data_IF_681185930233
#
_entry.id   IF_681185930233
#
_cell.length_a   1.000
_cell.length_b   1.000
_cell.length_c   1.000
_cell.angle_alpha   90.00
_cell.angle_beta   90.00
_cell.angle_gamma   90.00
#
_symmetry.space_group_name_H-M   'P 1'
#
loop_
_entity.id
_entity.type
_entity.pdbx_description
1 polymer ?
#
# COMPACT_ATOMS: atom_id res chain seq x y z
N UNK A 1 46.46 -43.14 10.55
CA UNK A 1 47.38 -41.27 11.09
C UNK A 1 46.79 -40.60 9.74
N UNK A 2 46.12 -39.37 9.71
CA UNK A 2 45.60 -39.13 11.71
C UNK A 2 44.33 -37.76 11.21
N UNK A 3 43.38 -38.44 11.96
CA UNK A 3 42.06 -37.66 12.01
C UNK A 3 41.58 -36.67 12.73
N UNK A 4 41.91 -35.32 11.99
CA UNK A 4 41.47 -34.16 12.37
C UNK A 4 40.11 -34.31 12.92
N UNK A 5 40.23 -34.23 14.28
CA UNK A 5 38.62 -34.03 15.05
C UNK A 5 38.85 -32.36 15.11
N UNK A 6 37.23 -32.13 14.81
CA UNK A 6 37.37 -30.38 15.00
C UNK A 6 36.20 -30.32 16.38
N UNK A 7 36.91 -29.07 16.88
CA UNK A 7 36.13 -28.57 18.66
C UNK A 7 34.54 -28.53 18.18
N UNK A 8 34.03 -29.30 19.59
CA UNK A 8 32.61 -28.88 19.31
C UNK A 8 32.48 -27.77 20.57
N UNK A 9 32.35 -26.65 19.95
CA UNK A 9 31.17 -25.53 20.55
C UNK A 9 29.89 -25.91 21.09
N UNK A 10 30.16 -26.18 22.80
CA UNK A 10 28.88 -26.40 23.65
C UNK A 10 28.13 -25.03 24.10
N UNK A 11 27.94 -24.41 23.14
CA UNK A 11 26.66 -23.20 23.87
C UNK A 11 25.59 -23.45 25.05
N UNK A 12 26.27 -22.89 26.26
CA UNK A 12 25.85 -22.73 27.68
C UNK A 12 24.63 -21.83 27.49
N UNK A 13 23.95 -21.98 27.45
CA UNK A 13 22.08 -20.75 27.61
C UNK A 13 22.74 -20.49 29.22
N UNK A 14 22.88 -19.44 29.58
CA UNK A 14 23.04 -18.95 30.55
C UNK A 14 21.70 -18.39 30.80
N UNK A 15 20.76 -18.96 31.36
CA UNK A 15 18.96 -18.19 32.06
C UNK A 15 19.20 -17.47 33.78
N UNK A 16 19.86 -16.48 33.02
CA UNK A 16 19.72 -15.29 34.47
C UNK A 16 18.13 -15.04 34.51
N UNK A 17 17.56 -15.54 35.02
CA UNK A 17 16.66 -15.59 36.16
C UNK A 17 16.73 -14.54 37.26
N UNK A 18 16.49 -13.12 37.29
CA UNK A 18 16.65 -12.10 38.24
C UNK A 18 15.85 -12.29 39.20
N UNK A 19 16.10 -12.68 40.60
CA UNK A 19 15.39 -12.84 41.33
C UNK A 19 14.80 -11.63 42.00
N UNK A 20 14.09 -10.86 42.20
CA UNK A 20 13.79 -10.09 42.81
C UNK A 20 14.07 -10.02 44.30
N UNK A 21 14.23 -8.91 45.38
CA UNK A 21 14.39 -9.06 46.63
C UNK A 21 12.88 -8.94 46.97
N UNK A 22 12.57 -9.87 47.91
CA UNK A 22 11.44 -9.86 48.90
C UNK A 22 11.65 -9.18 50.21
N UNK A 23 10.72 -7.90 49.87
CA UNK A 23 10.78 -6.95 51.18
C UNK A 23 9.67 -8.08 51.69
N UNK A 24 10.12 -7.95 53.18
CA UNK A 24 9.88 -8.56 54.43
C UNK A 24 8.93 -7.27 55.28
N UNK A 25 7.46 -7.32 54.90
CA UNK A 25 6.18 -6.23 55.55
C UNK A 25 6.37 -6.95 56.54
N UNK A 26 6.00 -6.36 57.43
CA UNK A 26 5.88 -7.36 59.25
C UNK A 26 3.85 -7.00 59.06
N UNK A 27 3.07 -8.26 59.63
CA UNK A 27 2.24 -8.31 59.47
C UNK A 27 1.35 -8.00 60.68
N UNK A 28 1.07 -6.07 60.60
CA UNK A 28 -0.06 -5.29 60.98
C UNK A 28 -1.40 -5.46 60.39
N UNK A 29 -1.78 -6.23 61.52
CA UNK A 29 -3.47 -6.33 62.21
C UNK A 29 -4.37 -5.45 60.94
N UNK A 30 -4.57 -5.80 60.15
CA UNK A 30 -5.87 -5.45 59.33
C UNK A 30 -6.77 -6.38 59.93
N UNK A 31 -7.95 -5.89 60.60
CA UNK A 31 -9.21 -6.50 61.15
C UNK A 31 -9.85 -6.87 59.75
N UNK A 32 -10.50 -8.31 60.09
CA UNK A 32 -11.49 -8.84 59.02
C UNK A 32 -12.56 -7.60 59.40
N UNK A 33 -12.73 -6.68 58.21
CA UNK A 33 -14.14 -5.77 57.53
C UNK A 33 -14.62 -6.96 56.61
N UNK A 34 -14.88 -8.49 57.21
CA UNK A 34 -16.13 -9.10 56.01
C UNK A 34 -17.02 -7.82 55.50
N UNK A 35 -16.96 -7.33 54.47
CA UNK A 35 -17.95 -6.39 53.54
C UNK A 35 -18.13 -7.57 52.54
N UNK A 36 -19.80 -7.81 52.96
CA UNK A 36 -20.10 -8.87 52.33
C UNK A 36 -20.99 -8.81 50.74
N UNK A 37 -19.48 -8.52 50.16
CA UNK A 37 -19.75 -7.90 48.67
C UNK A 37 -20.67 -8.67 47.46
N UNK A 38 -20.69 -10.18 48.29
CA UNK A 38 -21.43 -11.02 47.61
C UNK A 38 -23.17 -10.96 47.50
N UNK A 39 -23.69 -10.19 48.69
CA UNK A 39 -24.77 -9.79 48.63
C UNK A 39 -25.24 -8.15 48.04
N UNK A 40 -24.54 -7.54 47.79
CA UNK A 40 -24.30 -6.15 46.87
C UNK A 40 -24.63 -6.08 45.49
N UNK A 41 -23.55 -7.42 45.46
CA UNK A 41 -23.78 -8.06 43.74
C UNK A 41 -24.73 -8.43 43.30
N UNK A 42 -25.62 -8.95 44.19
CA UNK A 42 -26.90 -9.74 43.71
C UNK A 42 -27.88 -8.57 44.20
N UNK A 43 -28.10 -7.39 44.16
CA UNK A 43 -28.67 -6.20 44.17
C UNK A 43 -29.10 -5.76 42.33
N UNK A 44 -27.33 -5.75 41.95
CA UNK A 44 -27.23 -5.22 40.87
C UNK A 44 -27.95 -5.83 39.71
N UNK A 45 -29.19 -6.35 39.81
CA UNK A 45 -29.98 -7.05 38.97
C UNK A 45 -29.34 -7.73 37.36
N UNK A 46 -29.88 -8.26 36.56
CA UNK A 46 -28.67 -8.77 35.49
C UNK A 46 -28.57 -7.83 34.98
N UNK A 47 -27.56 -8.52 33.96
CA UNK A 47 -26.91 -6.65 33.68
C UNK A 47 -27.46 -6.62 32.33
N UNK A 48 -27.67 -5.41 31.71
CA UNK A 48 -28.27 -4.59 31.01
C UNK A 48 -28.11 -5.74 29.79
N UNK A 49 -29.66 -5.96 29.20
CA UNK A 49 -29.18 -6.86 27.44
C UNK A 49 -28.77 -6.18 26.73
N UNK A 50 -27.39 -6.89 25.79
CA UNK A 50 -26.59 -6.18 25.43
C UNK A 50 -27.51 -5.76 24.34
N UNK A 51 -27.79 -4.14 23.61
CA UNK A 51 -28.52 -3.87 22.72
C UNK A 51 -28.41 -4.25 22.13
N UNK A 52 -27.51 -5.11 20.91
CA UNK A 52 -27.01 -5.50 20.00
C UNK A 52 -26.73 -7.06 19.99
N UNK A 53 -27.40 -8.02 21.11
CA UNK A 53 -27.28 -9.09 20.84
C UNK A 53 -28.32 -9.95 19.60
N UNK A 54 -29.12 -9.04 18.91
CA UNK A 54 -30.09 -10.01 18.17
C UNK A 54 -29.03 -9.19 16.43
N UNK A 55 -28.03 -8.71 16.40
CA UNK A 55 -27.64 -7.54 15.47
C UNK A 55 -26.66 -9.15 14.60
N UNK A 56 -26.89 -9.67 13.23
CA UNK A 56 -26.93 -10.08 12.47
C UNK A 56 -27.65 -11.82 12.76
N UNK A 57 -28.50 -11.66 13.42
CA UNK A 57 -29.43 -12.83 13.98
C UNK A 57 -29.75 -13.53 12.28
N UNK A 58 -30.21 -12.16 11.88
CA UNK A 58 -31.06 -12.37 10.14
C UNK A 58 -30.02 -12.71 9.03
N UNK A 59 -29.10 -12.31 8.93
CA UNK A 59 -27.96 -12.75 8.01
C UNK A 59 -27.52 -14.37 8.42
N UNK A 60 -27.41 -14.82 9.56
CA UNK A 60 -26.26 -15.63 9.99
C UNK A 60 -27.83 -17.06 9.96
N UNK A 61 -28.87 -16.98 9.99
CA UNK A 61 -30.25 -17.89 9.53
C UNK A 61 -30.23 -18.10 8.32
N UNK A 62 -30.51 -16.79 7.44
CA UNK A 62 -29.81 -17.00 5.80
C UNK A 62 -29.31 -17.90 5.10
N UNK A 63 -27.76 -17.63 5.86
CA UNK A 63 -26.74 -18.51 5.68
C UNK A 63 -27.20 -19.99 6.00
N UNK A 64 -27.53 -19.86 7.18
CA UNK A 64 -28.01 -21.39 8.22
C UNK A 64 -28.75 -22.14 6.62
N UNK A 65 -29.82 -21.75 6.23
CA UNK A 65 -30.94 -21.88 5.57
C UNK A 65 -30.50 -22.21 4.97
N UNK A 66 -29.31 -22.32 3.78
CA UNK A 66 -28.86 -22.90 2.25
C UNK A 66 -27.96 -23.72 2.47
N UNK A 67 -27.46 -24.99 2.43
CA UNK A 67 -26.63 -26.31 2.83
C UNK A 67 -25.36 -26.30 1.66
N UNK A 68 -26.40 -25.19 0.54
CA UNK A 68 -25.24 -25.29 -0.74
C UNK A 68 -24.73 -23.99 -0.66
N UNK A 69 -24.20 -23.49 0.40
CA UNK A 69 -23.61 -22.28 0.56
C UNK A 69 -22.13 -23.01 1.31
N UNK A 70 -22.39 -23.97 2.24
CA UNK A 70 -20.72 -24.67 2.72
C UNK A 70 -20.11 -25.21 1.19
N UNK A 71 -20.58 -25.67 0.14
CA UNK A 71 -20.20 -26.31 -0.98
C UNK A 71 -19.56 -24.95 -1.80
N UNK A 72 -20.09 -24.01 -1.76
CA UNK A 72 -20.18 -22.59 -2.64
C UNK A 72 -19.03 -21.27 -2.04
N UNK A 73 -19.00 -22.07 -0.82
CA UNK A 73 -17.95 -20.85 -0.17
C UNK A 73 -16.79 -22.01 0.09
N UNK A 74 -16.85 -23.15 0.11
CA UNK A 74 -15.51 -24.48 -0.56
C UNK A 74 -14.82 -23.87 -1.46
N UNK A 75 -15.55 -23.76 -2.90
CA UNK A 75 -15.51 -23.70 -4.37
C UNK A 75 -14.75 -22.16 -4.32
N UNK A 76 -15.71 -21.16 -3.79
CA UNK A 76 -14.98 -19.75 -3.60
C UNK A 76 -13.51 -19.47 -3.44
N UNK A 77 -13.69 -20.16 -2.13
CA UNK A 77 -12.03 -20.33 -1.39
C UNK A 77 -11.03 -21.14 -2.20
N UNK A 78 -11.33 -21.85 -2.51
CA UNK A 78 -10.91 -22.76 -3.65
C UNK A 78 -9.96 -22.26 -4.79
N UNK A 79 -10.86 -21.36 -5.45
CA UNK A 79 -11.05 -20.15 -6.64
C UNK A 79 -10.68 -19.24 -6.71
N UNK A 80 -10.46 -18.66 -5.48
CA UNK A 80 -10.30 -17.28 -4.53
C UNK A 80 -8.83 -17.27 -5.16
N UNK A 81 -8.93 -15.84 -6.78
CA UNK A 81 -7.35 -15.90 -6.95
C UNK A 81 -6.80 -14.38 -6.24
N UNK A 82 -5.52 -14.48 -6.06
CA UNK A 82 -4.92 -13.33 -5.06
C UNK A 82 -6.03 -11.80 -5.11
N UNK A 83 -6.31 -11.40 -3.98
CA UNK A 83 -7.50 -10.23 -3.92
C UNK A 83 -6.66 -9.00 -4.47
N UNK A 84 -7.21 -7.95 -5.05
CA UNK A 84 -6.65 -6.41 -5.43
C UNK A 84 -7.23 -6.89 -6.86
N UNK A 85 -7.13 -5.15 -7.23
CA UNK A 85 -6.60 -4.53 -8.64
C UNK A 85 -6.17 -6.00 -9.46
N UNK A 86 -6.33 -5.51 -11.34
CA UNK A 86 -5.52 -6.28 -11.77
C UNK A 86 -4.43 -5.65 -12.15
N UNK A 87 -4.10 -4.69 -11.99
CA UNK A 87 -2.49 -4.29 -11.97
C UNK A 87 -2.06 -4.80 -10.46
N UNK A 88 -2.40 -4.98 -9.09
CA UNK A 88 -1.45 -5.36 -8.18
C UNK A 88 -1.79 -7.05 -8.99
N UNK A 89 -2.65 -7.66 -9.11
CA UNK A 89 -2.39 -8.96 -9.18
C UNK A 89 -1.20 -9.13 -10.36
N UNK A 90 -1.43 -8.57 -11.65
CA UNK A 90 -0.27 -8.42 -12.44
C UNK A 90 1.27 -8.33 -11.66
N UNK A 91 1.43 -7.40 -11.43
CA UNK A 91 2.77 -7.35 -10.42
C UNK A 91 3.35 -8.05 -9.50
N UNK A 92 2.74 -8.79 -9.21
CA UNK A 92 2.45 -9.82 -8.26
C UNK A 92 3.35 -11.25 -8.78
N UNK A 93 1.99 -11.77 -10.22
CA UNK A 93 2.64 -12.39 -10.87
C UNK A 93 4.18 -12.32 -11.68
N UNK A 94 4.50 -11.11 -11.99
CA UNK A 94 5.39 -10.73 -12.58
C UNK A 94 6.63 -10.90 -11.64
N UNK A 95 6.66 -10.78 -10.26
CA UNK A 95 7.76 -10.41 -9.53
C UNK A 95 8.19 -11.77 -9.26
N UNK A 96 6.79 -12.86 -9.00
CA UNK A 96 7.05 -13.97 -8.99
C UNK A 96 7.24 -14.80 -10.04
N UNK A 97 6.87 -14.55 -11.73
CA UNK A 97 8.05 -15.60 -12.30
C UNK A 97 9.08 -15.11 -12.33
N UNK A 98 9.34 -14.05 -12.71
CA UNK A 98 10.81 -14.07 -12.25
C UNK A 98 11.81 -14.34 -11.50
N UNK A 99 11.40 -14.35 -10.13
CA UNK A 99 11.77 -14.87 -9.05
C UNK A 99 11.58 -16.60 -9.30
N UNK A 100 11.01 -17.05 -10.13
CA UNK A 100 10.57 -18.99 -10.26
C UNK A 100 12.00 -19.17 -11.57
N UNK A 101 11.57 -18.30 -12.32
CA UNK A 101 12.33 -18.78 -13.18
C UNK A 101 13.90 -18.50 -13.01
N UNK A 102 14.08 -17.19 -12.16
CA UNK A 102 15.94 -16.94 -11.95
C UNK A 102 16.25 -18.51 -10.79
N UNK A 103 15.09 -18.84 -9.84
CA UNK A 103 15.43 -20.20 -8.75
C UNK A 103 15.52 -21.58 -9.31
N UNK A 104 14.84 -21.82 -10.39
CA UNK A 104 14.70 -22.91 -10.99
C UNK A 104 16.31 -22.74 -12.20
N UNK A 105 16.42 -21.87 -12.78
CA UNK A 105 17.70 -21.93 -13.48
C UNK A 105 18.87 -21.48 -13.08
N UNK A 106 19.04 -20.76 -12.25
CA UNK A 106 20.78 -20.35 -11.36
C UNK A 106 20.27 -21.05 -10.16
N UNK A 107 19.71 -21.32 -9.41
CA UNK A 107 19.83 -22.36 -8.06
C UNK A 107 19.52 -23.82 -8.43
N UNK A 108 18.96 -24.48 -9.44
CA UNK A 108 18.49 -25.85 -9.98
C UNK A 108 17.50 -25.93 -8.64
N UNK A 109 16.83 -25.17 -8.05
CA UNK A 109 15.69 -25.28 -7.06
C UNK A 109 14.37 -26.00 -7.63
N UNK A 110 14.27 -27.11 -7.04
CA UNK A 110 12.60 -27.71 -7.42
C UNK A 110 11.75 -26.57 -7.21
N UNK A 111 11.21 -26.64 -8.44
CA UNK A 111 9.14 -25.87 -8.69
C UNK A 111 8.85 -25.71 -7.67
N UNK A 112 8.22 -27.27 -7.17
CA UNK A 112 7.63 -27.16 -6.09
C UNK A 112 8.18 -26.93 -4.78
N UNK A 113 8.94 -26.74 -4.51
CA UNK A 113 9.82 -26.63 -2.96
C UNK A 113 9.13 -25.19 -2.47
N UNK A 114 9.11 -25.30 -1.24
CA UNK A 114 8.80 -24.07 -0.63
C UNK A 114 10.31 -23.31 -0.70
N UNK A 115 10.16 -21.75 -1.42
CA UNK A 115 11.33 -20.95 -1.29
C UNK A 115 11.86 -19.75 0.15
N UNK A 116 12.74 -19.72 0.02
CA UNK A 116 13.29 -19.48 1.43
C UNK A 116 13.89 -18.14 1.43
N UNK A 117 13.86 -17.27 2.40
CA UNK A 117 14.49 -15.80 2.50
C UNK A 117 15.32 -15.18 2.36
N UNK A 118 16.58 -16.14 2.21
CA UNK A 118 17.91 -16.46 1.13
C UNK A 118 17.22 -16.04 -0.38
N UNK A 119 17.02 -17.43 -0.91
CA UNK A 119 16.34 -17.14 -1.96
C UNK A 119 16.39 -15.45 -2.10
N UNK A 120 15.23 -15.35 -1.82
CA UNK A 120 14.43 -14.19 -2.03
C UNK A 120 15.58 -13.20 -1.97
N UNK A 121 16.24 -12.91 -1.15
CA UNK A 121 18.06 -11.98 -0.96
C UNK A 121 18.34 -12.18 -2.39
N UNK A 122 19.33 -13.08 -2.32
CA UNK A 122 19.64 -13.68 -3.34
C UNK A 122 19.07 -13.10 -5.05
N UNK A 123 18.03 -13.35 -5.51
CA UNK A 123 17.52 -12.91 -6.48
C UNK A 123 17.43 -11.51 -6.67
N UNK A 124 16.51 -10.85 -5.26
CA UNK A 124 17.06 -8.81 -5.16
C UNK A 124 18.27 -8.79 -5.69
N UNK A 125 19.09 -9.64 -5.50
CA UNK A 125 20.85 -8.40 -5.49
C UNK A 125 21.27 -9.21 -7.01
N UNK A 126 20.77 -10.24 -7.22
CA UNK A 126 21.25 -10.63 -9.07
C UNK A 126 20.57 -9.95 -9.84
N UNK A 127 18.83 -9.36 -9.35
CA UNK A 127 18.20 -8.47 -10.65
C UNK A 127 18.56 -7.40 -10.08
N UNK A 128 18.70 -6.62 -9.56
CA UNK A 128 19.34 -4.85 -9.38
C UNK A 128 20.85 -5.23 -10.48
N UNK A 129 21.58 -6.06 -10.05
CA UNK A 129 22.65 -6.34 -10.97
C UNK A 129 22.39 -6.42 -12.12
N UNK A 130 21.79 -7.08 -12.76
CA UNK A 130 21.39 -7.28 -13.88
C UNK A 130 20.66 -5.99 -14.68
N UNK A 131 19.73 -5.70 -13.93
CA UNK A 131 19.68 -4.17 -14.31
C UNK A 131 20.04 -3.13 -14.42
N UNK A 132 20.91 -2.94 -13.92
CA UNK A 132 22.37 -2.30 -14.08
C UNK A 132 23.51 -2.15 -15.02
N UNK A 133 23.64 -3.50 -15.21
CA UNK A 133 25.00 -3.93 -15.93
C UNK A 133 23.77 -3.76 -17.61
N UNK A 134 22.45 -4.47 -17.75
CA UNK A 134 21.94 -4.56 -19.44
C UNK A 134 20.95 -3.92 -19.68
N UNK A 135 20.30 -3.29 -18.12
CA UNK A 135 19.19 -2.66 -18.90
C UNK A 135 19.57 -0.64 -18.39
N UNK A 136 19.91 -0.35 -17.54
CA UNK A 136 20.15 0.97 -16.59
C UNK A 136 20.80 1.37 -18.20
N UNK A 137 21.63 1.58 -18.64
CA UNK A 137 22.44 2.15 -20.32
C UNK A 137 21.30 2.55 -21.11
N UNK A 138 20.07 2.16 -20.78
CA UNK A 138 19.22 1.76 -22.23
C UNK A 138 17.93 2.65 -21.85
N UNK A 139 17.71 2.12 -20.13
CA UNK A 139 16.49 2.83 -19.57
C UNK A 139 16.41 4.06 -18.56
N UNK A 140 17.69 4.36 -18.38
CA UNK A 140 17.53 4.57 -16.67
C UNK A 140 18.01 3.67 -15.69
N UNK A 141 18.45 4.05 -14.23
CA UNK A 141 18.62 3.58 -13.50
C UNK A 141 17.51 3.22 -12.73
N UNK A 142 17.46 1.86 -12.10
CA UNK A 142 15.93 1.42 -11.12
C UNK A 142 15.90 2.08 -9.92
N UNK A 143 14.75 3.00 -9.67
CA UNK A 143 14.52 3.14 -8.68
C UNK A 143 14.08 2.04 -7.24
N UNK A 144 14.83 2.92 -6.26
CA UNK A 144 14.36 2.16 -5.36
C UNK A 144 13.19 1.87 -4.51
N UNK A 145 12.27 2.91 -4.50
CA UNK A 145 10.96 2.72 -4.57
C UNK A 145 10.25 1.42 -5.42
N UNK A 146 10.30 1.18 -6.49
CA UNK A 146 10.18 0.22 -7.08
C UNK A 146 10.68 -1.08 -6.83
N UNK A 147 11.79 -1.02 -6.53
CA UNK A 147 12.00 -2.30 -5.85
C UNK A 147 11.75 -2.92 -4.26
N UNK A 148 11.67 -1.50 -3.90
CA UNK A 148 10.65 -1.72 -2.43
C UNK A 148 9.48 -2.14 -2.84
N UNK A 149 8.83 -2.32 -3.91
CA UNK A 149 7.20 -2.59 -4.47
C UNK A 149 7.18 -3.80 -4.68
N UNK A 150 8.49 -3.89 -5.37
CA UNK A 150 8.51 -5.41 -5.91
C UNK A 150 8.66 -6.61 -5.01
N UNK A 151 9.47 -6.25 -3.79
CA UNK A 151 9.69 -6.80 -2.46
C UNK A 151 8.12 -7.31 -2.11
N UNK A 152 7.72 -5.86 -1.52
CA UNK A 152 6.40 -6.28 -1.45
C UNK A 152 4.76 -7.32 -2.26
N UNK A 153 4.96 -7.12 -3.18
CA UNK A 153 4.56 -8.27 -4.52
C UNK A 153 4.48 -9.15 -4.57
N UNK A 154 6.46 -9.66 -4.29
CA UNK A 154 6.49 -10.96 -4.37
C UNK A 154 6.51 -11.89 -3.10
N UNK A 155 6.81 -10.95 -2.01
CA UNK A 155 6.08 -11.54 -0.72
C UNK A 155 4.79 -11.46 -0.61
N UNK A 156 4.22 -11.05 -0.95
CA UNK A 156 2.43 -11.36 -1.22
C UNK A 156 2.03 -12.73 -2.30
N UNK A 157 2.97 -12.78 -3.33
CA UNK A 157 2.96 -13.81 -4.21
C UNK A 157 3.22 -14.94 -3.47
N UNK A 158 3.87 -15.28 -2.52
CA UNK A 158 4.70 -16.24 -2.37
C UNK A 158 4.14 -16.64 -0.82
N UNK A 159 3.38 -16.13 -0.51
CA UNK A 159 2.57 -16.35 1.03
C UNK A 159 1.24 -16.77 0.40
N UNK A 160 1.17 -16.27 -0.78
CA UNK A 160 -0.19 -16.89 -1.91
C UNK A 160 -0.21 -18.00 -2.34
N UNK A 161 0.89 -18.40 -2.78
CA UNK A 161 1.32 -19.55 -3.50
C UNK A 161 1.77 -21.15 -3.11
N UNK A 162 2.35 -20.50 -1.34
CA UNK A 162 3.70 -21.67 -0.97
C UNK A 162 2.26 -21.57 0.62
N UNK A 163 2.05 -22.61 1.35
CA UNK A 163 1.10 -22.45 2.36
C UNK A 163 1.79 -22.69 3.42
N UNK A 164 3.36 -22.97 3.48
CA UNK A 164 4.36 -23.24 4.46
C UNK A 164 5.03 -22.28 4.36
N UNK A 165 5.01 -20.94 3.24
CA UNK A 165 5.87 -19.68 3.44
C UNK A 165 5.43 -18.94 4.45
N UNK A 166 6.69 -18.86 5.22
CA UNK A 166 6.88 -17.61 6.15
C UNK A 166 7.99 -16.90 5.77
N UNK A 167 7.96 -15.89 5.98
CA UNK A 167 9.14 -14.73 5.69
C UNK A 167 9.23 -13.64 7.24
N UNK A 168 10.01 -14.60 7.91
CA UNK A 168 10.34 -13.93 9.24
C UNK A 168 11.06 -12.43 8.73
N UNK A 169 10.53 -11.82 10.40
CA UNK A 169 11.14 -10.43 9.87
C UNK A 169 13.27 -10.27 9.98
N UNK A 170 13.68 -11.18 10.21
CA UNK A 170 14.96 -10.94 10.12
C UNK A 170 15.22 -11.21 8.42
N UNK A 171 14.85 -11.75 7.90
CA UNK A 171 14.93 -11.78 6.33
C UNK A 171 14.32 -10.59 5.32
N UNK A 172 13.18 -10.08 6.06
CA UNK A 172 12.74 -8.67 5.96
C UNK A 172 13.86 -7.72 5.80
N UNK A 173 14.42 -7.52 6.94
CA UNK A 173 15.44 -6.52 7.16
C UNK A 173 16.50 -6.66 6.55
N UNK A 174 16.88 -8.20 6.03
CA UNK A 174 17.87 -8.83 5.50
C UNK A 174 18.02 -7.97 3.72
N UNK A 175 16.43 -8.26 3.15
CA UNK A 175 15.75 -7.70 1.93
C UNK A 175 16.34 -6.40 1.86
N UNK A 176 15.91 -5.88 2.89
CA UNK A 176 15.62 -4.27 3.05
C UNK A 176 17.40 -3.71 3.21
N UNK A 177 18.20 -4.79 3.27
CA UNK A 177 19.40 -3.87 3.55
C UNK A 177 20.33 -3.79 2.44
N UNK A 178 19.79 -5.15 2.04
CA UNK A 178 20.21 -5.39 0.38
C UNK A 178 20.03 -4.27 -0.94
N UNK A 179 19.26 -3.76 -0.58
CA UNK A 179 18.44 -3.10 -1.70
C UNK A 179 18.84 -1.54 -0.91
N UNK A 180 19.33 -1.28 0.41
CA UNK A 180 19.59 0.25 0.46
C UNK A 180 21.62 0.05 0.01
N UNK A 181 22.12 -1.27 0.50
CA UNK A 181 23.30 -1.76 -0.26
C UNK A 181 23.38 -1.37 -1.59
N UNK A 182 22.54 -1.93 -2.44
CA UNK A 182 22.78 -1.11 -3.72
C UNK A 182 22.57 0.10 -4.08
N UNK A 183 21.66 0.84 -3.29
CA UNK A 183 21.58 2.01 -3.64
C UNK A 183 22.95 2.93 -3.50
N UNK A 184 23.11 2.55 -2.13
CA UNK A 184 24.39 3.21 -1.48
C UNK A 184 26.17 2.44 -3.05
N UNK A 185 25.79 1.41 -3.60
CA UNK A 185 26.11 1.27 -4.58
C UNK A 185 26.22 2.51 -6.41
N UNK A 186 25.31 3.05 -6.17
CA UNK A 186 24.67 3.32 -7.07
C UNK A 186 23.73 2.94 -8.01
N UNK A 187 23.83 1.35 -7.58
CA UNK A 187 23.06 0.88 -8.35
C UNK A 187 21.05 1.08 -8.85
N UNK A 188 20.48 1.75 -7.43
CA UNK A 188 19.28 2.13 -7.27
C UNK A 188 19.30 3.54 -7.20
N UNK A 189 18.57 4.00 -7.82
CA UNK A 189 18.18 5.37 -7.15
C UNK A 189 17.18 5.98 -6.37
N UNK A 190 17.38 6.68 -5.85
CA UNK A 190 15.83 7.96 -4.95
C UNK A 190 15.44 8.86 -5.75
N UNK A 191 16.03 9.43 -6.70
CA UNK A 191 15.40 10.35 -7.74
C UNK A 191 14.81 10.08 -8.27
N UNK A 192 13.63 10.92 -8.83
CA UNK A 192 12.71 10.48 -9.87
C UNK A 192 13.54 10.46 -10.98
N UNK A 193 13.50 9.73 -12.08
CA UNK A 193 14.22 9.61 -13.21
C UNK A 193 13.22 11.39 -13.83
N UNK A 194 13.84 12.46 -13.75
CA UNK A 194 13.37 13.92 -13.97
C UNK A 194 12.93 13.50 -15.58
N UNK A 195 13.70 12.84 -16.77
CA UNK A 195 13.72 12.74 -17.68
C UNK A 195 12.42 11.87 -18.58
N UNK A 196 11.87 11.90 -17.90
CA UNK A 196 10.47 11.07 -17.85
C UNK A 196 9.74 12.47 -17.74
N UNK A 197 8.85 12.56 -18.68
CA UNK A 197 7.36 13.96 -19.10
C UNK A 197 6.15 12.98 -17.85
N UNK A 198 5.98 13.44 -17.19
CA UNK A 198 4.98 12.57 -16.32
C UNK A 198 4.07 12.04 -17.38
N UNK A 199 3.56 10.87 -17.33
CA UNK A 199 3.08 10.02 -18.11
C UNK A 199 1.73 10.90 -18.03
N UNK A 200 1.01 11.43 -17.12
CA UNK A 200 0.51 12.46 -16.93
C UNK A 200 0.26 13.34 -18.12
N UNK A 201 1.19 14.34 -18.35
CA UNK A 201 1.39 15.31 -19.23
C UNK A 201 1.34 15.13 -20.89
N UNK A 202 1.63 13.75 -20.70
CA UNK A 202 1.64 13.38 -22.64
C UNK A 202 0.15 12.78 -22.63
N UNK A 203 -0.37 12.38 -21.60
CA UNK A 203 -1.70 11.79 -21.53
C UNK A 203 -2.62 13.00 -21.39
N UNK A 204 -2.71 13.96 -20.65
CA UNK A 204 -3.14 15.36 -20.81
C UNK A 204 -3.12 16.18 -21.82
N UNK A 205 -1.96 16.30 -22.38
CA UNK A 205 -1.65 17.03 -24.26
C UNK A 205 -2.61 16.21 -24.82
N UNK A 206 -2.62 14.92 -24.95
CA UNK A 206 -3.29 13.75 -26.32
C UNK A 206 -4.81 14.38 -25.66
N UNK A 207 -5.22 14.50 -24.79
CA UNK A 207 -7.07 14.93 -23.99
C UNK A 207 -7.62 15.88 -24.62
N UNK A 208 -6.24 17.01 -24.35
CA UNK A 208 -6.59 18.48 -24.70
C UNK A 208 -6.44 18.64 -26.37
N UNK A 209 -5.66 18.08 -26.76
CA UNK A 209 -5.86 18.32 -28.39
C UNK A 209 -6.81 17.29 -29.01
N UNK A 210 -7.07 16.51 -29.05
CA UNK A 210 -8.45 15.97 -29.51
C UNK A 210 -9.80 16.82 -29.10
N UNK A 211 -9.99 17.06 -27.95
CA UNK A 211 -11.07 17.81 -27.44
C UNK A 211 -11.22 19.31 -28.35
N UNK A 212 -9.87 19.81 -28.83
CA UNK A 212 -9.82 21.13 -29.28
C UNK A 212 -10.16 20.49 -30.93
N UNK A 213 -9.28 19.47 -31.27
CA UNK A 213 -9.31 19.03 -32.41
C UNK A 213 -10.66 18.65 -32.85
N UNK A 214 -11.16 17.70 -32.66
CA UNK A 214 -12.97 17.74 -32.10
C UNK A 214 -13.98 19.04 -32.58
N UNK A 215 -13.35 20.29 -31.92
CA UNK A 215 -14.22 21.15 -31.29
C UNK A 215 -14.06 22.04 -32.87
N UNK A 216 -12.70 21.45 -33.43
CA UNK A 216 -12.61 22.14 -35.00
C UNK A 216 -13.64 21.25 -36.08
N UNK A 217 -13.44 20.54 -35.71
CA UNK A 217 -13.78 19.53 -37.18
C UNK A 217 -15.33 19.21 -37.36
N UNK A 218 -16.23 19.16 -35.94
CA UNK A 218 -17.51 18.79 -35.83
C UNK A 218 -18.24 20.28 -35.53
N UNK A 219 -17.43 21.35 -34.76
CA UNK A 219 -18.09 22.24 -34.12
C UNK A 219 -18.32 21.96 -32.99
N UNK A 220 -18.84 23.75 -32.02
CA UNK A 220 -18.89 23.20 -30.84
C UNK A 220 -20.46 24.15 -30.76
N UNK A 221 -21.23 24.01 -29.47
CA UNK A 221 -22.04 24.80 -29.37
C UNK A 221 -21.99 25.95 -28.12
N UNK A 222 -20.39 26.08 -28.27
CA UNK A 222 -19.74 27.45 -27.69
C UNK A 222 -18.50 27.27 -27.45
N UNK A 223 -17.71 28.10 -27.67
CA UNK A 223 -15.91 28.05 -27.70
C UNK A 223 -16.31 28.22 -26.07
N UNK A 224 -16.71 29.24 -25.77
CA UNK A 224 -16.40 29.28 -24.00
C UNK A 224 -16.56 28.11 -23.09
N UNK A 225 -17.23 27.42 -23.24
CA UNK A 225 -17.72 26.24 -22.62
C UNK A 225 -16.70 25.41 -23.07
N UNK A 226 -16.16 24.76 -24.28
CA UNK A 226 -15.06 24.20 -25.03
C UNK A 226 -14.07 24.76 -23.81
N UNK A 227 -13.65 25.66 -24.39
CA UNK A 227 -12.20 25.90 -23.71
C UNK A 227 -12.23 26.21 -22.35
N UNK A 228 -13.38 26.67 -21.44
CA UNK A 228 -13.28 26.18 -20.01
C UNK A 228 -13.63 24.64 -19.82
N UNK A 229 -13.76 23.58 -20.87
CA UNK A 229 -13.68 22.43 -20.36
C UNK A 229 -12.19 21.62 -20.19
N UNK A 230 -11.17 22.82 -21.65
CA UNK A 230 -10.14 21.94 -21.62
C UNK A 230 -9.11 22.32 -20.38
N UNK A 231 -9.61 24.29 -20.20
CA UNK A 231 -8.68 24.78 -19.20
C UNK A 231 -8.78 23.75 -17.61
N UNK A 232 -10.34 23.40 -17.52
CA UNK A 232 -10.46 22.60 -15.87
C UNK A 232 -9.47 21.25 -16.30
N UNK A 233 -9.29 20.78 -17.36
CA UNK A 233 -8.24 19.43 -17.31
C UNK A 233 -7.03 19.71 -17.47
N UNK A 234 -6.71 20.79 -17.84
CA UNK A 234 -5.04 21.60 -17.45
C UNK A 234 -5.31 21.49 -16.16
N UNK A 235 -6.04 22.37 -15.54
CA UNK A 235 -5.63 22.88 -14.03
C UNK A 235 -5.65 21.60 -13.27
N UNK A 236 -6.59 20.53 -13.52
CA UNK A 236 -6.73 19.33 -12.29
C UNK A 236 -5.60 18.60 -12.65
N UNK A 237 -5.04 18.74 -13.54
CA UNK A 237 -3.92 17.91 -14.36
C UNK A 237 -2.18 19.10 -13.79
N UNK A 238 -2.49 19.89 -13.67
CA UNK A 238 -1.28 20.72 -13.11
C UNK A 238 -1.06 21.37 -11.94
N UNK A 239 -2.42 21.07 -11.11
CA UNK A 239 -2.28 21.10 -9.97
C UNK A 239 -2.02 20.15 -9.10
N UNK A 240 -2.43 18.74 -9.99
CA UNK A 240 -2.19 17.48 -9.10
C UNK A 240 -3.96 16.97 -8.03
N UNK A 241 -4.91 17.93 -8.14
CA UNK A 241 -6.17 17.45 -7.46
C UNK A 241 -6.96 16.86 -8.05
N UNK A 242 -7.63 16.18 -7.51
CA UNK A 242 -9.33 15.27 -7.65
C UNK A 242 -9.74 16.27 -8.42
N UNK A 243 -10.85 15.64 -9.11
CA UNK A 243 -11.56 16.20 -10.02
C UNK A 243 -12.56 16.81 -8.91
N UNK A 244 -12.90 16.51 -7.49
CA UNK A 244 -13.73 16.73 -6.55
C UNK A 244 -13.19 17.99 -5.60
N UNK A 245 -11.92 18.64 -5.70
CA UNK A 245 -11.58 19.53 -5.11
C UNK A 245 -11.65 20.61 -5.65
N UNK A 246 -11.62 20.77 -6.95
CA UNK A 246 -12.12 21.86 -7.98
C UNK A 246 -14.09 21.83 -7.94
N UNK A 247 -14.18 23.07 -6.77
CA UNK A 247 -15.89 22.62 -6.40
C UNK A 247 -16.44 23.72 -7.54
N UNK A 248 -17.72 22.71 -7.68
CA UNK A 248 -18.47 24.04 -8.50
C UNK A 248 -19.60 24.21 -7.37
N UNK A 249 -20.08 25.65 -8.11
CA UNK A 249 -21.05 25.89 -7.20
C UNK A 249 -22.59 25.05 -7.11
N UNK A 250 -22.33 23.66 -6.13
CA UNK A 250 -23.59 23.34 -5.64
C UNK A 250 -23.80 23.95 -4.38
N UNK A 251 -25.63 23.61 -3.93
CA UNK A 251 -25.74 24.31 -2.89
C UNK A 251 -25.07 24.11 -1.72
N UNK A 252 -24.66 23.19 -1.85
CA UNK A 252 -23.49 22.54 -0.91
C UNK A 252 -22.20 22.87 -0.47
N UNK A 253 -21.76 23.63 -1.49
CA UNK A 253 -20.55 24.04 -1.65
C UNK A 253 -20.12 25.17 -0.42
N UNK A 254 -19.72 24.79 1.21
CA UNK A 254 -20.13 25.39 2.48
C UNK A 254 -18.83 27.17 1.46
N UNK A 255 -19.31 28.33 1.84
CA UNK A 255 -18.40 29.34 1.49
C UNK A 255 -16.97 29.59 2.20
N UNK A 256 -16.99 28.83 3.22
CA UNK A 256 -15.87 29.19 4.20
C UNK A 256 -14.66 27.86 3.99
N UNK A 257 -15.20 27.02 3.16
CA UNK A 257 -13.88 26.07 3.55
C UNK A 257 -12.53 26.28 1.63
N UNK A 258 -11.31 26.79 1.61
CA UNK A 258 -10.20 27.19 1.37
C UNK A 258 -10.53 25.44 -0.02
N UNK A 259 -10.39 26.45 -1.47
CA UNK A 259 -10.46 25.53 -2.30
C UNK A 259 -10.81 26.46 -3.51
N UNK A 260 -10.00 25.90 -4.38
CA UNK A 260 -10.32 26.57 -5.70
C UNK A 260 -11.44 26.53 -6.86
N UNK A 261 -12.19 27.29 -6.99
CA UNK A 261 -13.32 27.91 -7.39
C UNK A 261 -13.13 28.12 -9.14
N UNK A 262 -14.57 27.54 -10.08
CA UNK A 262 -13.99 27.67 -11.85
C UNK A 262 -14.29 29.26 -11.34
N UNK A 263 -15.42 29.77 -11.05
CA UNK A 263 -15.49 31.48 -10.87
C UNK A 263 -14.41 32.14 -10.31
N UNK A 264 -13.19 31.56 -10.05
CA UNK A 264 -11.70 32.06 -9.46
C UNK A 264 -10.55 32.25 -10.71
N UNK A 265 -10.96 31.18 -11.62
CA UNK A 265 -9.84 31.19 -12.68
C UNK A 265 -10.84 32.19 -13.71
N UNK A 266 -10.06 33.17 -13.96
CA UNK A 266 -10.21 33.95 -15.16
C UNK A 266 -9.00 34.02 -16.05
N UNK A 267 -9.59 33.03 -17.60
CA UNK A 267 -8.57 33.03 -18.91
C UNK A 267 -8.97 33.88 -19.94
N UNK A 268 -7.93 35.30 -20.02
CA UNK A 268 -7.80 35.73 -21.25
C UNK A 268 -7.47 35.50 -22.43
N UNK A 269 -7.71 35.83 -23.63
CA UNK A 269 -7.21 35.80 -24.81
C UNK A 269 -6.36 37.16 -24.92
N UNK A 270 -4.76 37.37 -25.10
CA UNK A 270 -3.94 37.98 -25.49
C UNK A 270 -4.46 38.66 -26.78
N UNK A 271 -3.68 39.87 -27.09
CA UNK A 271 -3.61 40.12 -28.63
C UNK A 271 -2.66 39.71 -29.90
N UNK A 272 -1.71 38.86 -28.88
CA UNK A 272 -1.06 37.95 -29.75
C UNK A 272 -1.39 36.96 -29.76
N UNK A 273 -2.17 36.37 -29.21
CA UNK A 273 -2.59 34.90 -29.50
C UNK A 273 -2.32 34.46 -28.31
N UNK A 274 -1.55 34.67 -27.08
CA UNK A 274 -1.41 33.88 -26.04
C UNK A 274 -2.67 33.96 -25.39
N UNK A 275 -2.57 32.56 -24.30
CA UNK A 275 -3.63 32.79 -23.25
C UNK A 275 -2.75 32.87 -21.86
N UNK A 276 -3.41 34.60 -20.63
CA UNK A 276 -3.22 34.82 -19.61
C UNK A 276 -4.21 34.23 -18.79
N UNK A 277 -4.16 33.22 -17.69
CA UNK A 277 -4.71 32.85 -16.77
C UNK A 277 -4.55 33.56 -15.40
N UNK A 278 -5.45 34.20 -14.90
CA UNK A 278 -5.54 34.62 -13.37
C UNK A 278 -6.16 33.89 -12.49
N UNK A 279 -5.52 33.45 -10.96
CA UNK A 279 -5.92 32.29 -10.28
C UNK A 279 -6.26 33.11 -9.26
N UNK A 280 -8.09 33.04 -8.47
CA UNK A 280 -7.47 33.49 -7.15
C UNK A 280 -7.68 32.73 -6.02
N UNK A 281 -6.65 32.35 -5.11
CA UNK A 281 -6.84 31.80 -4.02
C UNK A 281 -7.61 31.77 -3.05
N UNK A 282 -8.42 31.18 -2.26
CA UNK A 282 -9.20 32.32 -1.37
C UNK A 282 -8.55 30.93 -0.15
N UNK A 283 -8.11 31.33 0.70
CA UNK A 283 -7.34 31.25 2.32
C UNK A 283 -8.80 30.58 3.28
N UNK A 284 -8.58 30.23 3.73
CA UNK A 284 -9.38 29.60 4.86
C UNK A 284 -8.98 30.96 5.87
N UNK A 285 -10.31 31.12 7.00
CA UNK A 285 -9.65 32.32 7.95
C UNK A 285 -8.95 30.86 9.16
N UNK A 286 -7.91 31.04 9.05
CA UNK A 286 -7.37 30.23 10.30
C UNK A 286 -8.18 30.93 11.57
N UNK A 287 -8.62 29.48 12.26
CA UNK A 287 -9.11 29.88 13.75
C UNK A 287 -7.68 30.66 14.40
N UNK A 288 -7.52 31.22 14.62
CA UNK A 288 -7.00 31.88 16.14
C UNK A 288 -6.90 30.66 17.17
#
# INVERSE_FOLDING_TARGET
MAANQLPSVRLQRSTQNKKRPSESMDPEHHSKSEYDSEEEMKSLGPPPADPFADAGQKSISRLLARPEMRLKSKITVHHAVQGGSWSKRYICALWHNRFQAWRVEILGADPGSTPTGEQMCRFLAAFVVVHHEDIAPKKGTLSFHTMKSGVIALEQALIFRYENFQLPEHWRMKARAVLEECERKGMLTRTMNESREPAGAIVVRRVVAALYQDAIINGTGGWNTTLTGIASILLLASLGVRAGDIMGVTKDARPDLPGLRYSDVKIAADQDGSFKARFRIRGGKGRK
#
